data_IF_360451989069
#
_entry.id   IF_360451989069
#
_cell.length_a   1.000
_cell.length_b   1.000
_cell.length_c   1.000
_cell.angle_alpha   90.00
_cell.angle_beta   90.00
_cell.angle_gamma   90.00
#
_symmetry.space_group_name_H-M   'P 1'
#
loop_
_entity.id
_entity.type
_entity.pdbx_description
1 polymer ?
#
# COMPACT_ATOMS: atom_id res chain seq x y z
N UNK A 1 -4.10 33.11 -4.28
CA UNK A 1 -3.50 31.57 -4.93
C UNK A 1 -2.50 31.35 -3.39
N UNK A 2 -3.01 30.60 -2.55
CA UNK A 2 -2.49 30.20 -1.25
C UNK A 2 -1.11 28.85 -2.13
N UNK A 3 0.15 28.70 -1.99
CA UNK A 3 0.82 28.26 -2.21
C UNK A 3 0.79 27.14 -1.16
N UNK A 4 -0.24 26.18 -1.66
CA UNK A 4 -0.49 25.13 -0.73
C UNK A 4 0.98 24.19 -0.76
N UNK A 5 1.45 23.60 -1.64
CA UNK A 5 3.01 22.80 -1.59
C UNK A 5 4.13 23.67 -1.18
N UNK A 6 4.40 23.27 0.04
CA UNK A 6 6.15 23.46 0.52
C UNK A 6 6.94 22.51 0.17
N UNK A 7 7.97 22.63 0.18
CA UNK A 7 9.07 21.79 0.13
C UNK A 7 9.02 21.16 1.10
N UNK A 8 9.49 19.88 1.10
CA UNK A 8 10.05 19.05 2.14
C UNK A 8 11.61 19.80 2.26
N UNK A 9 11.71 19.82 3.57
CA UNK A 9 13.00 20.09 4.57
C UNK A 9 14.13 18.66 4.61
N UNK A 10 14.02 18.17 3.69
CA UNK A 10 14.90 16.77 3.72
C UNK A 10 16.08 16.51 5.13
N UNK A 11 15.52 16.98 6.06
CA UNK A 11 16.41 16.82 7.34
C UNK A 11 16.67 15.72 7.83
N UNK A 12 17.55 14.58 7.60
CA UNK A 12 17.87 14.01 8.41
C UNK A 12 17.29 13.60 9.61
N UNK A 13 16.90 12.57 9.99
CA UNK A 13 16.72 12.05 11.99
C UNK A 13 18.09 12.29 12.06
N UNK A 14 17.88 13.05 13.31
CA UNK A 14 19.06 13.15 14.04
C UNK A 14 19.25 11.96 15.35
N UNK A 15 17.93 11.40 15.64
CA UNK A 15 18.24 9.74 15.96
C UNK A 15 19.05 8.68 15.01
N UNK A 16 18.36 8.72 13.64
CA UNK A 16 18.93 7.87 12.60
C UNK A 16 20.55 8.39 12.84
N UNK A 17 20.80 9.57 12.43
CA UNK A 17 22.50 10.14 12.08
C UNK A 17 23.02 9.66 13.36
N UNK A 18 22.79 10.10 14.70
CA UNK A 18 23.42 9.24 15.91
C UNK A 18 23.84 7.54 16.05
N UNK A 19 22.76 6.77 15.40
CA UNK A 19 21.92 5.34 15.34
C UNK A 19 23.33 4.84 14.25
N UNK A 20 23.71 5.56 13.11
CA UNK A 20 24.62 5.42 12.04
C UNK A 20 25.88 5.55 12.66
N UNK A 21 26.32 6.45 13.55
CA UNK A 21 27.31 6.87 14.09
C UNK A 21 27.91 6.24 14.89
N UNK A 22 27.11 5.48 15.79
CA UNK A 22 27.11 5.09 16.82
C UNK A 22 27.37 3.27 16.62
N UNK A 23 26.59 3.35 15.14
CA UNK A 23 26.87 1.58 14.41
C UNK A 23 28.65 1.47 13.71
N UNK A 24 29.44 2.86 13.22
CA UNK A 24 29.78 2.83 12.31
C UNK A 24 31.24 2.98 13.32
N UNK A 25 30.83 3.60 14.67
CA UNK A 25 32.19 4.25 15.00
C UNK A 25 33.34 3.35 16.23
N UNK A 26 32.80 2.13 16.59
CA UNK A 26 33.84 1.50 17.24
C UNK A 26 33.99 0.11 17.09
N UNK A 27 33.07 -0.97 17.04
CA UNK A 27 32.77 -2.05 16.60
C UNK A 27 33.51 -3.14 15.85
N UNK A 28 33.60 -1.80 14.39
CA UNK A 28 34.06 -2.48 13.25
C UNK A 28 35.31 -2.56 13.58
N UNK A 29 36.32 -2.08 13.90
CA UNK A 29 37.66 -1.73 14.01
C UNK A 29 38.18 -3.08 14.89
N UNK A 30 37.57 -3.26 16.25
CA UNK A 30 37.67 -4.36 17.18
C UNK A 30 37.28 -5.65 16.19
N UNK A 31 36.57 -5.70 15.35
CA UNK A 31 35.84 -6.95 14.71
C UNK A 31 37.10 -7.13 13.45
N UNK A 32 37.54 -5.97 12.56
CA UNK A 32 38.88 -6.16 11.60
C UNK A 32 40.06 -6.21 12.24
N UNK A 33 40.41 -5.24 13.64
CA UNK A 33 41.70 -6.34 14.47
C UNK A 33 41.68 -7.64 14.85
N UNK A 34 40.38 -8.08 15.34
CA UNK A 34 40.63 -9.80 15.69
C UNK A 34 40.52 -10.54 14.59
N UNK A 35 40.18 -10.05 13.45
CA UNK A 35 40.59 -10.69 12.16
C UNK A 35 41.46 -10.58 11.52
N UNK A 36 42.48 -9.56 12.00
CA UNK A 36 44.34 -8.94 11.36
C UNK A 36 45.24 -10.15 12.23
N UNK A 37 44.67 -10.44 13.94
CA UNK A 37 45.47 -11.33 14.39
C UNK A 37 45.39 -12.90 14.30
N UNK A 38 45.08 -13.25 13.06
CA UNK A 38 44.78 -14.61 12.75
C UNK A 38 44.50 -15.75 14.34
N UNK A 39 44.67 -15.40 15.24
CA UNK A 39 44.27 -15.64 16.29
C UNK A 39 43.48 -17.04 16.65
N UNK A 40 43.45 -18.41 16.99
CA UNK A 40 42.66 -19.17 17.74
C UNK A 40 41.57 -19.50 18.17
N UNK A 41 40.56 -20.34 18.38
CA UNK A 41 39.61 -20.39 19.16
C UNK A 41 38.90 -19.18 20.35
N UNK A 42 39.83 -18.70 20.60
CA UNK A 42 39.38 -17.53 21.90
C UNK A 42 39.04 -16.29 21.20
N UNK A 43 39.21 -16.03 19.76
CA UNK A 43 38.38 -14.84 19.20
C UNK A 43 37.61 -14.98 18.35
N UNK A 44 37.01 -16.31 18.49
CA UNK A 44 36.09 -16.59 17.44
C UNK A 44 34.68 -16.66 18.39
N UNK A 45 34.70 -16.48 19.94
CA UNK A 45 33.76 -16.04 20.73
C UNK A 45 33.60 -14.62 20.96
N UNK A 46 35.14 -13.80 20.92
CA UNK A 46 34.69 -12.43 20.81
C UNK A 46 34.17 -12.05 19.31
N UNK A 47 34.75 -12.39 18.60
CA UNK A 47 34.01 -11.68 17.12
C UNK A 47 32.49 -12.68 17.00
N UNK A 48 32.00 -13.29 17.47
CA UNK A 48 30.64 -13.80 17.62
C UNK A 48 29.83 -12.69 18.58
N UNK A 49 30.28 -12.21 19.76
CA UNK A 49 30.06 -11.67 20.17
C UNK A 49 29.73 -10.12 19.80
N UNK A 50 30.91 -9.57 19.10
CA UNK A 50 31.05 -8.24 18.55
C UNK A 50 30.05 -8.15 17.12
N UNK A 51 29.72 -9.49 16.51
CA UNK A 51 28.84 -9.19 15.04
C UNK A 51 27.20 -9.50 16.03
N UNK A 52 27.08 -10.00 17.26
CA UNK A 52 25.69 -9.95 17.64
C UNK A 52 25.46 -8.41 17.91
N UNK A 53 26.55 -7.68 18.39
CA UNK A 53 26.16 -6.30 18.87
C UNK A 53 26.16 -5.62 17.66
N UNK A 54 26.88 -5.57 16.67
CA UNK A 54 26.77 -5.17 15.31
C UNK A 54 25.25 -5.43 15.15
N UNK A 55 24.80 -6.26 14.73
CA UNK A 55 23.45 -6.51 14.40
C UNK A 55 22.62 -6.36 14.92
N UNK A 56 22.32 -6.35 16.78
CA UNK A 56 21.83 -5.56 17.59
C UNK A 56 21.53 -4.31 17.06
N UNK A 57 23.09 -3.39 17.04
CA UNK A 57 22.56 -1.92 16.85
C UNK A 57 22.09 -1.40 15.23
N UNK A 58 22.67 -2.75 14.05
CA UNK A 58 21.42 -2.54 13.24
C UNK A 58 20.45 -2.51 13.33
N UNK A 59 19.75 -3.43 14.08
CA UNK A 59 18.32 -4.22 13.87
C UNK A 59 17.67 -2.51 14.91
N UNK A 60 18.30 -2.07 15.74
CA UNK A 60 18.14 -0.57 15.68
C UNK A 60 17.81 0.07 15.28
N UNK A 61 18.62 0.44 14.76
CA UNK A 61 19.08 1.54 13.43
C UNK A 61 17.88 1.44 12.65
N UNK A 62 17.19 -0.27 12.11
CA UNK A 62 16.72 0.26 11.46
C UNK A 62 14.66 0.08 11.85
N UNK A 63 15.18 0.22 12.73
CA UNK A 63 13.09 0.79 13.36
C UNK A 63 12.81 2.53 13.46
N UNK A 64 14.25 3.34 13.12
CA UNK A 64 13.96 4.78 13.24
C UNK A 64 14.20 5.27 11.78
N UNK A 65 13.37 6.54 11.75
CA UNK A 65 12.99 6.96 10.58
C UNK A 65 14.00 7.59 9.84
N UNK A 66 14.84 7.46 8.49
CA UNK A 66 15.72 7.85 8.02
C UNK A 66 15.27 9.73 7.74
N UNK A 67 14.58 9.89 7.83
CA UNK A 67 14.29 11.59 7.17
C UNK A 67 12.91 11.80 8.84
N UNK A 68 13.11 12.92 9.39
CA UNK A 68 12.53 13.75 10.40
C UNK A 68 11.25 13.76 9.84
N UNK A 69 10.36 13.62 10.45
CA UNK A 69 8.48 14.03 10.39
C UNK A 69 8.58 16.02 10.04
N UNK A 70 8.27 16.46 8.76
CA UNK A 70 8.30 17.75 8.48
C UNK A 70 6.83 17.99 8.73
N UNK A 71 6.52 18.92 9.79
CA UNK A 71 5.18 18.75 9.86
C UNK A 71 4.46 19.96 9.18
N UNK A 72 5.33 20.88 8.80
CA UNK A 72 5.08 22.10 8.02
C UNK A 72 5.15 21.47 6.27
N UNK A 73 5.58 20.42 6.32
CA UNK A 73 5.74 19.48 4.62
C UNK A 73 3.86 19.78 4.21
N UNK A 74 3.60 20.72 3.12
CA UNK A 74 2.62 20.40 2.40
C UNK A 74 2.56 19.87 1.08
N UNK A 75 1.95 19.01 0.47
CA UNK A 75 1.70 19.12 -0.99
C UNK A 75 0.30 18.20 -1.20
N UNK A 76 0.14 18.66 -2.38
CA UNK A 76 -0.79 18.28 -3.07
C UNK A 76 -0.76 17.47 -4.29
N UNK A 77 -1.03 15.99 -4.61
CA UNK A 77 -0.99 15.70 -6.00
C UNK A 77 -2.90 15.79 -6.77
N UNK A 78 -2.68 15.48 -8.08
CA UNK A 78 -4.01 15.39 -8.38
C UNK A 78 -3.76 14.68 -9.35
N UNK A 79 -5.10 13.73 -9.71
CA UNK A 79 -5.41 12.93 -10.52
C UNK A 79 -6.59 12.25 -10.85
N UNK A 80 -6.79 12.67 -12.71
CA UNK A 80 -8.41 12.98 -13.11
C UNK A 80 -8.83 11.94 -13.82
N UNK A 81 -9.34 11.13 -14.25
CA UNK A 81 -10.36 10.42 -14.97
C UNK A 81 -11.76 10.55 -15.33
N UNK A 82 -11.55 11.09 -16.37
CA UNK A 82 -13.09 11.51 -16.99
C UNK A 82 -13.75 12.17 -15.55
N UNK A 83 -14.96 12.20 -15.22
CA UNK A 83 -15.69 12.52 -13.92
C UNK A 83 -14.69 12.21 -12.54
N UNK A 84 -14.30 10.86 -12.60
CA UNK A 84 -13.43 10.87 -11.25
C UNK A 84 -12.30 11.43 -11.03
N UNK A 85 -12.41 12.30 -9.63
CA UNK A 85 -11.36 13.06 -9.35
C UNK A 85 -9.87 12.49 -8.12
N UNK A 86 -9.03 12.15 -8.01
CA UNK A 86 -8.22 12.03 -6.96
C UNK A 86 -7.57 13.13 -6.48
N UNK A 87 -8.14 13.53 -5.19
CA UNK A 87 -6.99 14.56 -4.62
C UNK A 87 -5.87 13.85 -3.45
N UNK A 88 -4.57 13.97 -3.45
CA UNK A 88 -3.96 13.55 -2.02
C UNK A 88 -3.47 14.66 -1.73
N UNK A 89 -3.73 14.70 -0.20
CA UNK A 89 -3.00 15.84 0.22
C UNK A 89 -2.40 15.64 1.43
N UNK A 90 -1.50 16.06 1.61
CA UNK A 90 -0.52 16.06 2.99
C UNK A 90 -0.55 17.57 3.65
N UNK A 91 -1.38 17.13 4.87
CA UNK A 91 -2.30 18.39 5.64
C UNK A 91 -3.34 18.25 7.15
N UNK A 92 -3.95 19.01 7.56
CA UNK A 92 -4.85 18.48 8.28
C UNK A 92 -5.71 18.52 7.60
N UNK A 93 -7.15 17.54 8.35
CA UNK A 93 -8.27 17.16 8.26
C UNK A 93 -8.99 18.75 7.63
N UNK A 94 -8.49 19.90 8.39
CA UNK A 94 -9.37 21.08 7.98
C UNK A 94 -8.68 21.86 6.90
N UNK A 95 -7.92 21.84 6.46
CA UNK A 95 -7.35 22.21 5.64
C UNK A 95 -8.03 21.62 4.02
N UNK A 96 -8.20 19.93 4.03
CA UNK A 96 -8.51 19.36 2.98
C UNK A 96 -9.73 19.92 3.26
N UNK A 97 -10.81 19.72 4.07
CA UNK A 97 -12.24 20.21 4.08
C UNK A 97 -12.43 21.30 3.42
N UNK A 98 -11.73 22.44 3.56
CA UNK A 98 -11.43 23.72 3.16
C UNK A 98 -11.16 23.86 1.57
N UNK A 99 -9.79 22.96 1.68
CA UNK A 99 -10.07 22.48 -0.74
C UNK A 99 -11.10 21.97 -1.19
N UNK A 100 -11.66 21.23 -0.23
CA UNK A 100 -13.07 20.58 -1.24
C UNK A 100 -14.02 21.49 -1.31
N UNK A 101 -14.30 22.42 -0.31
CA UNK A 101 -15.45 23.28 -0.38
C UNK A 101 -14.82 24.48 -1.49
N UNK A 102 -13.74 25.13 -1.30
CA UNK A 102 -13.07 25.83 -2.56
C UNK A 102 -13.48 25.23 -4.38
N UNK A 103 -13.15 23.85 -4.23
CA UNK A 103 -13.30 23.05 -5.48
C UNK A 103 -15.14 23.20 -5.88
N UNK A 104 -15.84 22.78 -4.88
CA UNK A 104 -16.98 22.56 -4.85
C UNK A 104 -17.51 23.92 -5.63
N UNK A 105 -17.39 25.12 -5.27
CA UNK A 105 -17.79 26.63 -5.56
C UNK A 105 -16.71 26.96 -6.72
N UNK A 106 -16.22 25.96 -7.04
CA UNK A 106 -14.92 26.86 -8.08
C UNK A 106 -15.76 25.71 -9.34
N UNK A 107 -15.91 24.84 -9.55
CA UNK A 107 -17.01 23.60 -9.88
C UNK A 107 -18.70 24.80 -10.31
N UNK A 108 -19.01 25.16 -9.00
CA UNK A 108 -20.66 25.81 -9.67
C UNK A 108 -19.99 26.94 -10.22
N UNK A 109 -19.60 27.48 -9.72
CA UNK A 109 -19.17 28.80 -10.41
C UNK A 109 -18.94 29.21 -11.71
N UNK A 110 -17.53 28.53 -12.14
CA UNK A 110 -17.05 28.44 -13.55
C UNK A 110 -17.58 27.22 -14.50
N UNK A 111 -17.88 26.19 -13.82
CA UNK A 111 -18.30 25.12 -14.48
C UNK A 111 -19.80 24.73 -15.22
N UNK A 112 -20.52 25.39 -14.29
CA UNK A 112 -22.02 25.18 -13.96
C UNK A 112 -22.19 24.07 -13.44
N UNK A 113 -21.35 23.31 -12.90
CA UNK A 113 -21.65 21.91 -12.64
C UNK A 113 -21.50 21.26 -11.00
N UNK A 114 -22.32 20.84 -10.73
CA UNK A 114 -22.87 19.86 -9.43
C UNK A 114 -21.90 19.17 -9.31
N UNK A 115 -20.87 19.04 -8.55
CA UNK A 115 -20.33 17.86 -7.45
C UNK A 115 -21.21 17.02 -6.67
N UNK A 116 -21.65 15.68 -6.69
CA UNK A 116 -22.56 14.46 -6.25
C UNK A 116 -21.67 14.22 -4.87
N UNK A 117 -21.98 15.22 -3.82
CA UNK A 117 -21.52 15.01 -2.47
C UNK A 117 -21.81 13.70 -1.62
N UNK A 118 -22.46 12.67 -2.62
CA UNK A 118 -22.73 11.77 -1.77
C UNK A 118 -21.30 10.50 -1.94
N UNK A 119 -21.08 11.01 -3.28
CA UNK A 119 -19.56 10.12 -3.53
C UNK A 119 -18.45 10.71 -3.26
N UNK A 120 -18.28 11.84 -2.93
CA UNK A 120 -17.11 13.04 -2.73
C UNK A 120 -17.35 13.07 -1.13
N UNK A 121 -15.79 12.90 -0.47
CA UNK A 121 -15.23 13.57 0.49
C UNK A 121 -14.07 12.98 0.87
N UNK A 122 -13.95 13.37 2.12
CA UNK A 122 -12.34 13.31 2.44
C UNK A 122 -12.07 12.10 3.43
N UNK A 123 -11.36 11.28 3.00
CA UNK A 123 -11.09 10.20 3.65
C UNK A 123 -9.61 10.50 3.98
N UNK A 124 -8.86 9.63 5.48
CA UNK A 124 -7.71 9.60 5.77
C UNK A 124 -7.05 8.53 4.87
N UNK A 125 -5.70 8.30 4.85
CA UNK A 125 -4.98 7.93 3.68
C UNK A 125 -5.01 6.43 4.37
N UNK A 126 -4.88 6.25 5.24
CA UNK A 126 -5.22 4.54 6.60
C UNK A 126 -6.83 4.40 6.13
N UNK A 127 -7.47 4.70 6.13
CA UNK A 127 -9.15 4.56 5.28
C UNK A 127 -8.95 4.01 3.91
N UNK A 128 -9.21 2.88 3.73
CA UNK A 128 -10.23 2.52 2.39
C UNK A 128 -10.16 3.16 1.07
N UNK A 129 -9.58 4.09 0.18
CA UNK A 129 -10.44 4.75 -0.88
C UNK A 129 -10.69 3.44 -2.16
N UNK A 130 -11.94 3.96 -2.52
CA UNK A 130 -11.85 3.23 -3.92
C UNK A 130 -12.02 4.40 -4.74
N UNK A 131 -11.33 4.16 -5.82
CA UNK A 131 -11.40 4.53 -6.96
C UNK A 131 -11.06 4.10 -8.24
N UNK A 132 -11.43 4.14 -9.40
CA UNK A 132 -11.60 3.45 -10.98
C UNK A 132 -11.38 1.91 -10.38
N UNK A 133 -12.65 1.71 -9.21
CA UNK A 133 -12.35 0.20 -8.97
C UNK A 133 -11.65 -0.60 -8.52
N UNK A 134 -10.29 0.25 -8.17
CA UNK A 134 -9.29 -0.26 -7.17
C UNK A 134 -8.85 0.26 -5.61
N UNK A 135 -9.42 -0.46 -4.93
CA UNK A 135 -8.80 -0.01 -3.39
C UNK A 135 -7.51 0.29 -3.19
N UNK A 136 -7.56 1.46 -2.81
CA UNK A 136 -6.08 2.34 -2.21
C UNK A 136 -6.13 2.51 -0.70
N UNK A 137 -4.95 2.12 -0.51
CA UNK A 137 -4.57 1.78 1.00
C UNK A 137 -2.98 2.34 0.99
N UNK A 138 -3.16 3.80 2.28
CA UNK A 138 -1.66 3.99 2.27
C UNK A 138 -1.30 3.45 3.80
N UNK A 139 -0.18 3.23 4.12
CA UNK A 139 0.49 2.58 4.86
C UNK A 139 1.55 3.51 5.39
N UNK A 140 1.33 4.32 6.53
CA UNK A 140 2.01 4.81 7.10
C UNK A 140 2.15 4.49 8.72
N UNK A 141 3.49 4.37 8.80
CA UNK A 141 3.89 3.55 9.48
C UNK A 141 4.58 2.20 9.79
N UNK A 142 3.60 1.30 8.29
CA UNK A 142 3.81 0.12 8.39
C UNK A 142 5.29 -0.75 8.73
N UNK A 143 4.98 -1.28 10.07
CA UNK A 143 6.65 -2.06 10.37
C UNK A 143 6.17 -3.48 9.78
N UNK A 144 7.67 -3.83 9.34
CA UNK A 144 7.51 -5.16 8.76
C UNK A 144 8.05 -5.86 9.18
N UNK A 145 7.94 -7.17 9.71
CA UNK A 145 8.98 -8.19 10.55
C UNK A 145 9.50 -9.05 9.56
N UNK A 146 10.57 -9.03 9.44
CA UNK A 146 11.40 -9.71 8.60
C UNK A 146 12.42 -10.67 8.90
N UNK A 147 12.21 -11.98 9.50
CA UNK A 147 12.65 -12.89 10.75
C UNK A 147 12.73 -11.59 11.68
N UNK A 148 13.97 -11.93 12.62
CA UNK A 148 14.12 -11.39 14.16
C UNK A 148 14.08 -9.38 13.90
N UNK A 149 14.16 -8.82 12.69
CA UNK A 149 14.05 -8.00 12.43
C UNK A 149 13.00 -6.65 11.75
N UNK A 150 12.79 -5.93 12.81
CA UNK A 150 11.62 -4.86 12.49
C UNK A 150 11.87 -3.96 11.26
N UNK A 151 11.51 -3.57 10.32
CA UNK A 151 11.82 -2.38 9.55
C UNK A 151 10.74 -1.12 8.75
N UNK A 152 10.84 -0.61 8.72
CA UNK A 152 10.13 0.81 8.65
C UNK A 152 10.11 0.61 7.13
N UNK A 153 8.73 0.36 6.76
CA UNK A 153 8.45 0.31 5.27
C UNK A 153 7.97 1.69 4.84
N UNK A 154 9.21 2.24 3.53
CA UNK A 154 7.98 3.59 2.95
C UNK A 154 6.46 3.30 3.16
N UNK A 155 6.43 4.68 2.97
CA UNK A 155 4.80 5.36 2.96
C UNK A 155 4.52 5.50 1.52
N UNK A 156 4.30 3.47 1.07
CA UNK A 156 3.82 3.30 -0.68
C UNK A 156 1.76 3.44 -0.43
N UNK A 157 2.00 3.92 -2.00
CA UNK A 157 -0.20 3.69 -1.97
C UNK A 157 0.35 2.37 -2.11
N UNK A 158 -0.56 1.24 -1.72
CA UNK A 158 -0.98 0.04 -1.95
C UNK A 158 -2.09 0.03 -2.75
N UNK A 159 -2.11 -0.87 -4.11
CA UNK A 159 -3.27 -0.84 -5.11
C UNK A 159 -3.85 -2.20 -4.61
N UNK A 160 -5.13 -2.21 -4.40
CA UNK A 160 -6.25 -3.68 -3.86
C UNK A 160 -7.16 -4.06 -4.83
N UNK A 161 -7.75 -5.17 -4.84
CA UNK A 161 -8.25 -5.62 -5.55
C UNK A 161 -10.10 -5.56 -4.48
N UNK A 162 -11.10 -5.02 -4.57
CA UNK A 162 -12.47 -4.57 -3.68
C UNK A 162 -12.92 -6.05 -4.15
N UNK A 163 -12.12 -7.00 -3.25
CA UNK A 163 -12.69 -8.66 -3.75
C UNK A 163 -14.49 -8.67 -3.22
N UNK A 164 -14.32 -7.99 -2.10
CA UNK A 164 -16.00 -8.05 -1.75
C UNK A 164 -16.94 -7.47 -2.65
N UNK A 165 -16.67 -6.49 -3.52
CA UNK A 165 -17.59 -5.88 -4.28
C UNK A 165 -17.57 -6.46 -5.93
N UNK A 166 -16.45 -7.18 -5.97
CA UNK A 166 -16.25 -7.86 -7.51
C UNK A 166 -16.82 -8.88 -7.03
N UNK A 167 -16.98 -9.68 -6.02
CA UNK A 167 -17.80 -10.94 -5.81
C UNK A 167 -19.46 -10.87 -5.98
N UNK A 168 -19.87 -9.70 -5.27
CA UNK A 168 -21.06 -9.63 -5.64
C UNK A 168 -21.56 -9.08 -6.70
N UNK A 169 -20.91 -8.53 -7.82
CA UNK A 169 -20.94 -7.83 -9.11
C UNK A 169 -21.42 -9.43 -9.72
N UNK A 170 -20.19 -10.63 -9.77
CA UNK A 170 -20.75 -11.32 -10.87
C UNK A 170 -21.67 -12.15 -9.74
N UNK A 171 -21.86 -12.89 -8.80
CA UNK A 171 -22.99 -13.03 -8.50
C UNK A 171 -24.20 -12.42 -8.87
N UNK A 172 -24.24 -10.93 -8.59
CA UNK A 172 -25.57 -10.37 -9.38
C UNK A 172 -25.48 -11.08 -11.03
N UNK A 173 -24.86 -11.33 -11.47
CA UNK A 173 -24.46 -11.48 -13.02
C UNK A 173 -24.86 -12.88 -13.42
N UNK A 174 -24.99 -14.10 -12.13
CA UNK A 174 -25.12 -15.11 -12.40
C UNK A 174 -23.65 -16.00 -12.47
N UNK A 175 -22.77 -15.26 -12.93
CA UNK A 175 -21.41 -16.24 -12.27
C UNK A 175 -21.19 -17.06 -11.74
N UNK A 176 -21.50 -16.78 -10.20
CA UNK A 176 -21.29 -17.27 -8.75
C UNK A 176 -22.26 -17.30 -8.14
N UNK A 177 -21.75 -18.21 -7.25
CA UNK A 177 -22.91 -18.36 -6.10
C UNK A 177 -22.14 -18.89 -4.69
N UNK A 178 -23.02 -18.61 -3.51
CA UNK A 178 -22.35 -19.07 -2.18
C UNK A 178 -22.50 -20.53 -1.80
N UNK A 179 -21.83 -21.20 -1.43
CA UNK A 179 -21.52 -22.50 -1.06
C UNK A 179 -22.05 -22.17 0.52
N UNK A 180 -22.07 -22.29 1.47
CA UNK A 180 -21.75 -22.39 3.05
C UNK A 180 -21.42 -24.03 3.13
N UNK A 181 -20.19 -24.10 4.10
CA UNK A 181 -20.37 -25.39 4.07
C UNK A 181 -19.47 -25.13 6.27
N UNK A 182 -20.73 -24.91 6.61
CA UNK A 182 -20.65 -24.73 8.28
C UNK A 182 -20.27 -23.44 8.42
N UNK A 183 -19.59 -23.15 9.16
CA UNK A 183 -18.89 -21.58 9.24
C UNK A 183 -17.99 -21.20 7.81
N UNK A 184 -17.47 -21.91 6.81
CA UNK A 184 -17.15 -21.11 5.96
C UNK A 184 -17.33 -21.03 4.98
N UNK A 185 -17.90 -19.64 4.42
CA UNK A 185 -18.27 -19.26 3.19
C UNK A 185 -17.50 -19.32 2.05
N UNK A 186 -18.09 -20.03 0.86
CA UNK A 186 -17.40 -20.31 -0.39
C UNK A 186 -17.85 -20.13 -1.46
N UNK A 187 -17.34 -19.43 -2.37
CA UNK A 187 -17.80 -18.83 -3.98
C UNK A 187 -17.67 -20.04 -4.79
N UNK A 188 -18.55 -20.55 -5.57
CA UNK A 188 -18.17 -21.16 -6.40
C UNK A 188 -19.13 -21.38 -7.54
N UNK A 189 -18.49 -21.54 -9.29
CA UNK A 189 -18.87 -21.06 -10.37
C UNK A 189 -20.38 -21.66 -10.60
N UNK A 190 -21.13 -20.66 -10.64
CA UNK A 190 -22.60 -21.04 -10.60
C UNK A 190 -22.79 -21.16 -12.59
N UNK A 191 -23.75 -22.34 -12.49
CA UNK A 191 -24.31 -22.51 -14.31
C UNK A 191 -24.94 -21.95 -14.70
N UNK A 192 -24.64 -21.27 -15.75
CA UNK A 192 -24.98 -19.92 -15.98
C UNK A 192 -26.37 -20.42 -17.54
N UNK A 193 -27.83 -20.47 -17.06
CA UNK A 193 -28.97 -21.05 -17.78
C UNK A 193 -28.70 -20.92 -19.22
N UNK A 194 -28.50 -19.19 -19.32
CA UNK A 194 -28.31 -18.70 -20.85
C UNK A 194 -27.41 -18.96 -22.24
N UNK A 195 -26.13 -19.62 -21.26
CA UNK A 195 -25.16 -20.46 -22.30
C UNK A 195 -25.46 -22.17 -22.05
N UNK A 196 -27.15 -22.77 -21.71
CA UNK A 196 -27.01 -23.72 -22.12
C UNK A 196 -26.88 -24.49 -23.66
N UNK A 197 -27.75 -23.41 -24.16
CA UNK A 197 -28.17 -23.13 -26.12
C UNK A 197 -26.73 -23.43 -26.41
N UNK A 198 -25.42 -23.46 -25.86
CA UNK A 198 -24.28 -23.34 -26.65
C UNK A 198 -23.77 -24.62 -27.18
N UNK A 199 -24.09 -24.61 -28.76
CA UNK A 199 -23.78 -26.09 -29.46
C UNK A 199 -22.28 -27.29 -28.47
N UNK A 200 -21.66 -26.16 -27.93
CA UNK A 200 -20.36 -27.08 -27.34
C UNK A 200 -19.88 -26.75 -26.07
N UNK A 201 -19.51 -27.44 -25.44
CA UNK A 201 -19.09 -27.24 -23.86
C UNK A 201 -17.58 -26.63 -24.01
N UNK A 202 -16.75 -26.23 -25.24
CA UNK A 202 -15.61 -25.72 -25.25
C UNK A 202 -15.97 -24.09 -25.37
N UNK A 203 -17.16 -23.80 -25.78
CA UNK A 203 -17.28 -22.75 -25.64
C UNK A 203 -18.02 -21.56 -24.38
N UNK A 204 -18.43 -22.67 -23.32
CA UNK A 204 -19.17 -22.21 -22.33
C UNK A 204 -17.80 -22.10 -21.44
N UNK A 205 -16.38 -23.09 -21.53
CA UNK A 205 -15.25 -22.66 -21.10
C UNK A 205 -14.59 -21.64 -21.58
N UNK A 206 -14.47 -21.21 -22.60
CA UNK A 206 -13.56 -20.30 -23.89
C UNK A 206 -14.31 -18.66 -22.66
N UNK A 207 -16.00 -18.76 -22.87
CA UNK A 207 -16.53 -17.66 -21.90
C UNK A 207 -16.03 -17.49 -20.68
N UNK A 208 -15.83 -18.35 -19.78
CA UNK A 208 -15.60 -18.03 -18.51
C UNK A 208 -14.09 -17.69 -18.12
N UNK A 209 -13.28 -18.09 -19.21
CA UNK A 209 -11.88 -18.08 -19.36
C UNK A 209 -11.72 -16.33 -19.59
N UNK A 210 -12.33 -16.46 -20.86
CA UNK A 210 -12.54 -14.35 -21.19
C UNK A 210 -12.86 -13.69 -19.80
N UNK A 211 -13.95 -14.15 -19.46
CA UNK A 211 -14.26 -13.21 -17.84
C UNK A 211 -12.86 -12.75 -16.90
N UNK A 212 -12.39 -14.63 -16.73
CA UNK A 212 -11.08 -13.97 -15.83
C UNK A 212 -9.71 -13.60 -16.40
N UNK A 213 -9.45 -13.91 -17.65
CA UNK A 213 -8.55 -12.87 -18.08
C UNK A 213 -8.72 -11.77 -18.40
N UNK A 214 -10.60 -11.19 -18.43
CA UNK A 214 -10.34 -9.51 -18.89
C UNK A 214 -10.30 -9.29 -17.00
N UNK A 215 -10.57 -9.84 -15.51
CA UNK A 215 -10.49 -9.67 -14.52
C UNK A 215 -9.21 -9.48 -14.19
N UNK A 216 -8.04 -10.38 -14.55
CA UNK A 216 -6.85 -10.33 -14.42
C UNK A 216 -5.99 -9.37 -15.31
N UNK A 217 -6.39 -9.04 -16.29
CA UNK A 217 -5.63 -7.89 -17.01
C UNK A 217 -6.56 -6.44 -16.11
N UNK A 218 -7.65 -6.18 -15.91
CA UNK A 218 -8.04 -5.34 -15.32
C UNK A 218 -7.21 -5.12 -14.10
N UNK A 219 -6.81 -6.08 -13.46
CA UNK A 219 -6.20 -5.48 -11.62
C UNK A 219 -4.68 -6.22 -11.90
N UNK A 220 -4.01 -6.51 -13.18
CA UNK A 220 -2.50 -6.34 -13.23
C UNK A 220 -1.42 -5.75 -12.08
N UNK A 221 -2.15 -4.82 -11.91
CA UNK A 221 -1.17 -3.59 -11.60
C UNK A 221 -1.50 -3.34 -9.83
N UNK A 222 -2.15 -4.53 -9.42
CA UNK A 222 -2.86 -4.72 -7.66
C UNK A 222 -1.28 -5.54 -7.27
N UNK A 223 -0.82 -5.11 -5.54
CA UNK A 223 -0.03 -6.05 -5.17
C UNK A 223 0.24 -7.38 -4.93
N UNK A 224 -1.01 -7.84 -5.16
CA UNK A 224 -1.68 -8.92 -4.71
C UNK A 224 -2.52 -9.43 -5.72
N UNK A 225 -1.84 -9.79 -6.70
CA UNK A 225 -2.59 -10.77 -7.56
C UNK A 225 -3.24 -12.33 -7.49
N UNK A 226 -2.22 -12.86 -6.76
CA UNK A 226 -2.98 -14.18 -6.32
C UNK A 226 -4.10 -14.00 -5.45
N UNK A 227 -4.75 -13.49 -5.07
CA UNK A 227 -5.95 -13.41 -4.71
C UNK A 227 -7.28 -13.21 -5.43
N UNK A 228 -6.88 -12.96 -6.93
CA UNK A 228 -7.89 -13.15 -7.96
C UNK A 228 -7.71 -14.78 -8.55
N UNK A 229 -6.47 -15.67 -7.85
CA UNK A 229 -6.36 -17.16 -8.31
C UNK A 229 -7.23 -17.54 -7.35
N UNK A 230 -7.78 -17.65 -6.43
CA UNK A 230 -8.63 -18.22 -4.98
C UNK A 230 -10.29 -17.47 -5.42
N UNK A 231 -10.02 -16.64 -6.66
CA UNK A 231 -11.84 -16.22 -6.76
C UNK A 231 -11.82 -17.39 -8.03
#
# INVERSE_FOLDING_TARGET
>A
MIKFNTPRKDNINSEYAEAVNKHLGTKWNDVLECIKENAPDVNRKKIRLALREVRKQQAAQNKIKYYADDRNHRKLWYVRYADDTLLGLIGSKQNTSAILKEIEITVDKKLNMQIHLEKSGVKHHSGRVLFLKYRLLGNYDAKFNYGDTQRHVSNRIKFSVPTKRLLKRYMNKGFLQIAKKGKNIKYIAKRVNKWIFLPEDFEVVKRFNAVMIGIAHYYCGTEYLFVLYEL
#
